data_IF_381095851436
#
_entry.id   IF_381095851436
#
_cell.length_a   1.000
_cell.length_b   1.000
_cell.length_c   1.000
_cell.angle_alpha   90.00
_cell.angle_beta   90.00
_cell.angle_gamma   90.00
#
_symmetry.space_group_name_H-M   'P 1'
#
loop_
_entity.id
_entity.type
_entity.pdbx_description
1 polymer ?
#
# COMPACT_ATOMS: atom_id res chain seq x y z
N UNK A 1 -2.71 -14.22 27.62
CA UNK A 1 -2.54 -14.48 26.36
C UNK A 1 -1.99 -13.80 26.01
N UNK A 2 -0.72 -13.41 25.39
CA UNK A 2 -0.10 -11.95 24.32
C UNK A 2 -1.07 -12.43 22.72
N UNK A 3 -2.12 -11.74 22.63
CA UNK A 3 -2.55 -11.43 21.58
C UNK A 3 -1.74 -11.11 20.15
N UNK A 4 -0.71 -11.81 19.54
CA UNK A 4 0.40 -11.26 18.56
C UNK A 4 -0.72 -11.28 17.17
N UNK A 5 -0.72 -10.40 16.74
CA UNK A 5 -1.23 -9.75 15.45
C UNK A 5 -0.41 -10.66 14.27
N UNK A 6 -1.10 -11.66 13.29
CA UNK A 6 -0.78 -12.17 12.35
C UNK A 6 -1.14 -11.93 11.31
N UNK A 7 -0.37 -11.87 10.27
CA UNK A 7 -0.57 -11.00 8.92
C UNK A 7 -0.27 -12.57 7.80
N UNK A 8 -1.69 -13.39 7.76
CA UNK A 8 -1.22 -14.15 6.74
C UNK A 8 -2.11 -14.37 5.56
N UNK A 9 -1.73 -15.62 4.52
CA UNK A 9 -2.65 -15.67 3.62
C UNK A 9 -3.56 -17.04 3.41
N UNK A 10 -5.15 -16.65 3.59
CA UNK A 10 -5.87 -17.30 4.50
C UNK A 10 -6.33 -18.07 3.67
N UNK A 11 -6.69 -18.36 1.85
CA UNK A 11 -6.70 -19.27 0.88
C UNK A 11 -7.00 -18.43 -0.45
N UNK A 12 -6.42 -19.41 -1.81
CA UNK A 12 -6.96 -19.16 -2.84
C UNK A 12 -7.84 -20.12 -3.75
N UNK A 13 -8.99 -19.75 -4.19
CA UNK A 13 -10.01 -20.71 -4.44
C UNK A 13 -9.82 -20.12 -6.10
N UNK A 14 -10.14 -21.26 -7.12
CA UNK A 14 -10.80 -20.74 -8.61
C UNK A 14 -12.29 -21.20 -8.48
N UNK A 15 -12.84 -20.17 -8.88
CA UNK A 15 -14.31 -19.92 -9.44
C UNK A 15 -14.42 -20.66 -10.59
N UNK A 16 -15.32 -21.70 -10.95
CA UNK A 16 -15.43 -22.76 -11.83
C UNK A 16 -16.47 -21.52 -12.70
N UNK A 17 -17.50 -21.19 -12.37
CA UNK A 17 -18.64 -20.84 -13.08
C UNK A 17 -18.75 -19.27 -13.94
N UNK A 18 -18.90 -18.46 -12.46
CA UNK A 18 -18.82 -16.85 -12.71
C UNK A 18 -18.17 -16.20 -11.08
N UNK A 19 -17.99 -14.80 -11.86
CA UNK A 19 -17.41 -14.09 -11.08
C UNK A 19 -18.56 -13.10 -10.30
N UNK A 20 -19.38 -13.48 -10.21
CA UNK A 20 -20.41 -12.96 -9.65
C UNK A 20 -20.84 -13.07 -7.72
N UNK A 21 -21.14 -12.01 -7.16
CA UNK A 21 -20.80 -11.57 -5.76
C UNK A 21 -21.71 -12.90 -5.18
N UNK A 22 -22.60 -13.86 -5.57
CA UNK A 22 -22.79 -15.15 -5.17
C UNK A 22 -22.10 -16.05 -5.04
N UNK A 23 -21.56 -16.14 -6.24
CA UNK A 23 -20.26 -17.48 -6.03
C UNK A 23 -19.22 -17.40 -5.43
N UNK A 24 -18.58 -15.68 -5.08
CA UNK A 24 -17.62 -15.71 -4.49
C UNK A 24 -18.29 -15.68 -3.02
N UNK A 25 -19.09 -15.02 -2.87
CA UNK A 25 -19.35 -15.15 -1.37
C UNK A 25 -19.85 -16.75 -1.15
N UNK A 26 -20.32 -17.66 -1.89
CA UNK A 26 -19.95 -19.24 -1.52
C UNK A 26 -19.09 -19.77 -1.50
N UNK A 27 -17.67 -19.32 -2.16
CA UNK A 27 -17.00 -20.00 -2.21
C UNK A 27 -16.17 -19.71 -0.66
N UNK A 28 -16.12 -18.06 -0.12
CA UNK A 28 -15.64 -17.67 1.15
C UNK A 28 -16.67 -18.63 2.31
N UNK A 29 -17.80 -19.11 2.07
CA UNK A 29 -18.45 -19.81 2.97
C UNK A 29 -18.22 -21.07 3.05
N UNK A 30 -18.16 -21.88 1.82
CA UNK A 30 -17.22 -22.98 2.48
C UNK A 30 -16.47 -23.53 2.84
N UNK A 31 -15.16 -22.69 1.93
CA UNK A 31 -13.71 -22.23 3.16
C UNK A 31 -14.17 -22.57 4.75
N UNK A 32 -15.00 -20.97 4.76
CA UNK A 32 -14.98 -21.46 6.40
C UNK A 32 -15.83 -21.93 7.09
N UNK A 33 -16.63 -22.95 6.49
CA UNK A 33 -17.27 -24.10 6.89
C UNK A 33 -16.05 -25.26 7.22
N UNK A 34 -15.43 -25.22 6.17
CA UNK A 34 -14.38 -26.38 6.63
C UNK A 34 -13.45 -26.35 7.27
N UNK A 35 -12.86 -24.68 7.52
CA UNK A 35 -12.35 -24.52 8.47
C UNK A 35 -12.65 -23.83 10.23
N UNK A 36 -14.05 -24.82 10.01
CA UNK A 36 -14.63 -24.65 11.24
C UNK A 36 -13.92 -22.72 11.94
N UNK A 37 -14.35 -21.83 10.68
CA UNK A 37 -14.11 -20.21 10.85
C UNK A 37 -15.54 -19.86 11.07
N UNK A 38 -16.14 -19.14 12.00
CA UNK A 38 -17.15 -18.47 12.18
C UNK A 38 -16.82 -17.12 11.76
N UNK A 39 -18.20 -17.16 10.39
CA UNK A 39 -18.05 -15.31 10.17
C UNK A 39 -18.21 -14.60 11.22
N UNK A 40 -18.98 -15.07 12.35
CA UNK A 40 -18.81 -13.79 13.03
C UNK A 40 -17.47 -13.08 13.89
N UNK A 41 -16.51 -14.04 13.57
CA UNK A 41 -15.04 -13.67 13.84
C UNK A 41 -14.60 -12.49 12.70
N UNK A 42 -15.37 -12.24 11.46
CA UNK A 42 -14.74 -11.34 10.44
C UNK A 42 -15.42 -10.11 11.37
N UNK A 43 -14.10 -8.96 11.56
CA UNK A 43 -13.98 -7.82 12.07
C UNK A 43 -14.78 -7.00 10.68
N UNK A 44 -14.13 -7.04 9.58
CA UNK A 44 -13.91 -6.45 8.57
C UNK A 44 -13.68 -7.20 7.17
N UNK A 45 -14.46 -6.43 5.83
CA UNK A 45 -13.74 -6.67 4.76
C UNK A 45 -13.13 -5.68 3.62
N UNK A 46 -12.05 -5.77 3.16
CA UNK A 46 -11.24 -4.90 2.26
C UNK A 46 -11.63 -5.31 0.75
N UNK A 47 -12.70 -5.06 0.14
CA UNK A 47 -12.30 -5.43 -1.27
C UNK A 47 -11.68 -4.14 -2.19
N UNK A 48 -12.16 -4.92 -4.05
CA UNK A 48 -11.54 -3.78 -4.85
C UNK A 48 -12.92 -3.38 -5.29
N UNK A 49 -13.32 -3.29 -4.80
CA UNK A 49 -14.76 -2.49 -5.09
C UNK A 49 -15.65 -2.69 -6.41
N UNK A 50 -15.60 -3.84 -6.88
CA UNK A 50 -15.64 -4.50 -8.16
C UNK A 50 -17.26 -4.68 -7.83
N UNK A 51 -18.13 -4.27 -8.56
CA UNK A 51 -20.08 -4.14 -8.44
C UNK A 51 -20.30 -6.02 -7.66
N UNK A 52 -19.41 -7.13 -8.44
CA UNK A 52 -19.70 -8.16 -7.49
C UNK A 52 -18.67 -8.71 -5.97
N UNK A 53 -17.67 -7.34 -5.84
CA UNK A 53 -17.21 -7.70 -4.53
C UNK A 53 -17.77 -6.80 -3.09
N UNK A 54 -18.94 -5.65 -3.81
CA UNK A 54 -19.78 -4.41 -3.02
C UNK A 54 -20.70 -5.58 -2.27
N UNK A 55 -21.06 -6.29 -1.60
CA UNK A 55 -21.37 -6.93 -1.04
C UNK A 55 -22.20 -6.73 -0.13
N UNK A 56 -23.09 -7.34 1.30
CA UNK A 56 -23.88 -7.41 2.75
C UNK A 56 -22.87 -6.90 4.10
N UNK A 57 -21.38 -7.39 3.51
CA UNK A 57 -20.09 -7.05 4.51
C UNK A 57 -19.43 -5.33 4.37
N UNK A 58 -19.89 -4.69 5.67
CA UNK A 58 -18.82 -3.74 5.70
C UNK A 58 -17.53 -3.51 4.99
N UNK A 59 -17.57 -3.26 3.61
CA UNK A 59 -16.20 -3.43 2.27
C UNK A 59 -15.90 -1.59 3.21
N UNK A 60 -14.76 -1.98 3.46
CA UNK A 60 -13.83 -1.07 2.83
C UNK A 60 -13.36 -0.64 1.54
N UNK A 61 -13.54 0.47 0.55
CA UNK A 61 -12.76 0.63 0.12
C UNK A 61 -11.29 0.16 -0.10
N UNK A 62 -10.41 -0.32 -0.64
CA UNK A 62 -8.60 -0.42 -0.83
C UNK A 62 -7.93 0.55 -1.21
N UNK A 63 -7.27 1.16 -0.57
CA UNK A 63 -6.66 2.46 -0.56
C UNK A 63 -5.75 2.02 -2.20
N UNK A 64 -5.42 0.89 -2.56
CA UNK A 64 -4.72 0.36 -3.09
C UNK A 64 -5.66 0.41 -4.51
N UNK A 65 -7.25 0.31 -4.62
CA UNK A 65 -7.87 0.28 -5.99
C UNK A 65 -7.49 2.33 -6.08
N UNK A 66 -7.76 2.66 -5.21
CA UNK A 66 -7.82 4.22 -5.37
C UNK A 66 -6.82 4.44 -6.21
N UNK A 67 -5.26 3.92 -5.28
CA UNK A 67 -4.39 4.17 -6.06
C UNK A 67 -3.99 3.94 -7.71
N UNK A 68 -4.10 2.75 -7.57
CA UNK A 68 -4.06 1.74 -8.90
C UNK A 68 -5.40 2.31 -10.02
N UNK A 69 -6.26 3.06 -9.71
CA UNK A 69 -7.18 3.77 -10.47
C UNK A 69 -6.56 4.63 -11.26
N UNK A 70 -6.07 5.92 -10.33
CA UNK A 70 -5.60 7.10 -10.71
C UNK A 70 -4.08 6.72 -11.08
N UNK A 71 -3.52 5.53 -11.37
CA UNK A 71 -2.36 4.79 -12.01
C UNK A 71 -2.74 3.88 -13.47
N UNK A 72 -3.82 3.93 -13.62
CA UNK A 72 -4.50 3.84 -14.49
C UNK A 72 -4.86 4.78 -15.89
N UNK A 73 -5.54 5.91 -15.13
CA UNK A 73 -6.40 7.06 -15.83
C UNK A 73 -5.03 7.89 -15.47
N UNK A 74 -3.50 7.75 -15.34
CA UNK A 74 -3.19 9.13 -15.88
C UNK A 74 -3.21 9.67 -17.15
N UNK A 75 -3.02 11.11 -16.89
CA UNK A 75 -3.75 12.17 -18.70
C UNK A 75 -2.66 11.84 -19.18
N UNK A 76 -2.44 12.16 -20.34
CA UNK A 76 -1.55 11.34 -21.38
C UNK A 76 -0.19 12.45 -21.56
N UNK A 77 -0.48 13.39 -20.94
CA UNK A 77 0.55 13.85 -20.29
C UNK A 77 1.74 13.58 -19.29
N UNK A 78 1.79 12.98 -18.18
CA UNK A 78 1.47 12.14 -17.27
C UNK A 78 2.11 10.78 -17.88
N UNK A 79 1.61 10.07 -18.99
CA UNK A 79 2.04 8.71 -19.19
C UNK A 79 3.45 8.97 -20.21
N UNK A 80 3.84 9.74 -20.70
CA UNK A 80 4.77 10.46 -21.51
C UNK A 80 5.88 10.64 -20.34
N UNK A 81 5.46 11.46 -19.17
CA UNK A 81 6.39 11.45 -17.94
C UNK A 81 7.05 10.20 -17.50
N UNK A 82 5.96 9.65 -17.28
CA UNK A 82 6.45 8.29 -16.77
C UNK A 82 7.23 7.31 -17.96
N UNK A 83 7.00 7.52 -19.02
CA UNK A 83 7.55 6.72 -20.46
C UNK A 83 8.96 7.48 -19.60
N UNK A 84 9.69 8.72 -20.08
CA UNK A 84 10.97 9.06 -19.88
C UNK A 84 11.59 8.81 -18.95
N UNK A 85 10.91 8.50 -17.48
CA UNK A 85 11.07 7.76 -16.48
C UNK A 85 11.87 6.74 -16.53
N UNK A 86 11.17 6.25 -17.15
CA UNK A 86 11.47 4.46 -17.83
C UNK A 86 12.55 4.51 -18.56
N UNK A 87 12.20 5.23 -19.72
CA UNK A 87 13.86 5.07 -20.52
C UNK A 87 14.88 5.68 -19.77
N UNK A 88 15.11 6.28 -19.46
CA UNK A 88 16.32 7.37 -18.33
C UNK A 88 16.99 5.63 -17.37
N UNK A 89 15.87 5.22 -16.92
CA UNK A 89 16.49 4.04 -15.81
C UNK A 89 17.01 2.94 -16.59
N UNK A 90 16.29 2.70 -17.72
CA UNK A 90 16.43 1.37 -18.84
C UNK A 90 17.54 1.48 -19.61
N UNK A 91 17.98 2.82 -20.13
CA UNK A 91 19.43 3.39 -19.96
C UNK A 91 20.76 3.22 -18.96
N UNK A 92 20.64 3.50 -17.83
CA UNK A 92 21.35 3.42 -16.81
C UNK A 92 21.15 2.02 -16.36
N UNK A 93 20.57 1.41 -16.28
CA UNK A 93 20.35 -0.42 -15.76
C UNK A 93 20.78 -1.28 -17.12
N UNK A 94 20.81 -0.73 -18.61
CA UNK A 94 20.90 -1.40 -19.57
C UNK A 94 21.62 -2.75 -19.39
N UNK A 95 23.45 -2.33 -19.08
CA UNK A 95 23.66 -3.35 -18.48
C UNK A 95 24.68 -3.23 -17.29
N UNK A 96 25.47 -3.70 -17.00
CA UNK A 96 26.26 -4.43 -15.70
C UNK A 96 27.36 -2.81 -15.22
N UNK A 97 27.49 -2.82 -16.36
CA UNK A 97 29.08 -1.62 -16.50
C UNK A 97 28.37 0.06 -16.27
N UNK A 98 27.24 0.08 -16.44
CA UNK A 98 26.41 1.32 -16.81
C UNK A 98 25.87 1.31 -15.15
N UNK A 99 25.41 0.17 -14.80
CA UNK A 99 25.00 0.79 -12.94
C UNK A 99 25.80 0.75 -11.96
N UNK A 100 27.30 0.04 -12.40
CA UNK A 100 28.01 -0.04 -11.27
C UNK A 100 28.73 1.39 -11.69
N UNK A 101 29.04 2.13 -12.95
CA UNK A 101 29.15 3.48 -13.09
C UNK A 101 28.17 4.48 -12.54
N UNK A 102 27.02 4.28 -12.50
CA UNK A 102 26.05 4.97 -11.71
C UNK A 102 26.23 5.11 -9.85
N UNK A 103 26.13 3.99 -10.07
CA UNK A 103 26.31 3.62 -8.18
C UNK A 103 27.88 4.13 -7.91
N UNK A 104 28.75 4.51 -8.52
CA UNK A 104 30.05 5.07 -8.28
C UNK A 104 29.81 7.10 -7.99
N UNK A 105 29.06 6.98 -9.09
CA UNK A 105 28.74 8.65 -9.24
C UNK A 105 28.00 9.12 -8.08
N UNK A 106 27.06 8.00 -7.51
CA UNK A 106 26.01 8.05 -6.33
C UNK A 106 27.08 8.76 -5.40
N UNK A 107 27.74 7.92 -4.93
CA UNK A 107 28.68 7.71 -3.89
C UNK A 107 29.53 9.03 -4.14
N UNK A 108 29.98 9.48 -5.15
CA UNK A 108 30.94 10.66 -5.50
C UNK A 108 30.07 11.69 -5.34
N UNK A 109 29.01 11.99 -5.63
CA UNK A 109 27.27 12.68 -5.15
C UNK A 109 27.02 13.03 -3.55
N UNK A 110 27.55 11.96 -3.05
CA UNK A 110 27.06 11.71 -1.19
C UNK A 110 25.31 11.63 -1.27
N UNK A 111 25.21 10.69 -2.38
CA UNK A 111 23.79 10.49 -2.27
C UNK A 111 23.08 9.40 -1.51
N UNK A 112 21.94 9.50 -0.91
CA UNK A 112 21.39 8.33 -0.57
C UNK A 112 21.46 7.44 -0.39
N UNK A 113 20.79 7.30 -1.92
CA UNK A 113 20.41 6.36 -3.00
C UNK A 113 21.55 5.42 -3.80
N UNK A 114 22.53 4.48 -4.06
CA UNK A 114 23.19 4.21 -5.19
C UNK A 114 22.81 3.27 -5.98
N UNK A 115 21.59 3.18 -6.36
CA UNK A 115 21.03 2.10 -7.23
C UNK A 115 19.19 2.84 -7.30
N UNK A 116 19.06 2.94 -8.85
CA UNK A 116 17.37 3.12 -9.38
C UNK A 116 16.71 1.51 -9.25
N UNK A 117 15.41 2.21 -9.02
CA UNK A 117 14.64 0.50 -8.98
C UNK A 117 14.32 0.75 -10.38
N UNK A 118 14.22 -0.86 -11.09
CA UNK A 118 13.67 -0.81 -12.46
C UNK A 118 12.12 -0.70 -12.63
N UNK A 119 11.53 0.23 -12.98
CA UNK A 119 9.62 -0.18 -13.26
C UNK A 119 8.99 -1.16 -13.67
N UNK A 120 8.52 -1.91 -12.60
CA UNK A 120 7.71 -3.54 -12.86
C UNK A 120 6.47 -2.73 -13.35
N UNK A 121 5.94 -3.08 -14.54
CA UNK A 121 3.98 -3.31 -14.41
C UNK A 121 3.33 -3.58 -13.62
N UNK A 122 4.05 -4.32 -12.28
CA UNK A 122 3.08 -5.14 -11.31
C UNK A 122 2.33 -4.42 -10.22
N UNK A 123 3.39 -3.20 -10.18
CA UNK A 123 2.48 -2.60 -8.59
C UNK A 123 2.56 -1.32 -8.44
N UNK A 124 1.70 -0.40 -8.23
CA UNK A 124 1.65 1.04 -7.97
C UNK A 124 3.05 1.44 -6.57
N UNK A 125 3.08 0.67 -5.70
CA UNK A 125 4.17 0.92 -4.54
C UNK A 125 5.41 0.70 -5.39
N UNK A 126 5.41 0.01 -6.52
CA UNK A 126 6.70 0.26 -7.13
C UNK A 126 7.32 1.10 -7.97
N UNK A 127 6.22 1.66 -8.40
CA UNK A 127 5.87 3.07 -9.54
C UNK A 127 6.10 4.12 -8.37
N UNK A 128 5.32 4.36 -7.52
CA UNK A 128 5.96 5.09 -6.69
C UNK A 128 7.38 5.51 -5.79
N UNK A 129 8.09 4.49 -5.40
CA UNK A 129 9.31 4.10 -4.93
C UNK A 129 10.18 4.47 -6.12
N UNK A 130 9.82 4.29 -7.51
CA UNK A 130 10.54 4.24 -8.66
C UNK A 130 10.99 5.67 -8.60
N UNK A 131 9.72 6.36 -8.59
CA UNK A 131 9.70 8.00 -8.98
C UNK A 131 10.48 8.54 -7.66
N UNK A 132 10.17 8.10 -6.75
CA UNK A 132 10.62 9.07 -5.57
C UNK A 132 11.85 9.14 -5.49
N UNK A 133 12.40 7.84 -5.61
CA UNK A 133 14.36 7.77 -6.19
C UNK A 133 14.61 8.22 -7.00
N UNK A 134 14.28 8.11 -8.07
CA UNK A 134 14.25 8.94 -9.32
C UNK A 134 14.58 10.56 -9.16
N UNK A 135 13.66 10.88 -8.38
CA UNK A 135 13.64 12.03 -7.86
C UNK A 135 14.69 12.42 -6.95
N UNK A 136 14.82 12.04 -6.06
CA UNK A 136 16.26 11.75 -4.88
C UNK A 136 17.26 11.95 -5.96
N UNK A 137 17.93 11.19 -7.03
CA UNK A 137 18.61 11.10 -7.49
C UNK A 137 18.95 11.61 -9.02
N UNK A 138 17.79 12.80 -9.32
CA UNK A 138 17.67 13.60 -10.27
C UNK A 138 18.99 14.49 -10.83
N UNK A 139 19.33 15.18 -9.99
CA UNK A 139 20.96 15.81 -10.65
C UNK A 139 22.04 15.17 -11.62
N UNK A 140 22.14 13.72 -10.18
CA UNK A 140 23.07 12.96 -10.18
C UNK A 140 23.05 12.17 -11.32
N UNK A 141 21.40 11.53 -12.06
CA UNK A 141 20.59 11.19 -13.28
C UNK A 141 21.00 11.89 -14.49
N UNK A 142 21.03 13.00 -14.32
CA UNK A 142 21.62 14.50 -15.24
C UNK A 142 22.49 14.13 -15.74
N UNK A 143 23.51 14.33 -15.04
CA UNK A 143 24.86 14.31 -15.29
C UNK A 143 25.69 13.25 -15.54
N UNK A 144 24.65 11.80 -15.06
CA UNK A 144 25.32 10.58 -15.86
C UNK A 144 24.70 10.45 -17.05
N UNK A 145 23.59 10.83 -17.40
CA UNK A 145 23.42 10.96 -19.13
C UNK A 145 24.16 11.80 -19.72
N UNK A 146 24.11 12.83 -19.08
CA UNK A 146 25.16 14.14 -19.93
C UNK A 146 26.34 13.22 -20.25
N UNK A 147 26.86 13.07 -19.38
CA UNK A 147 28.33 11.90 -19.77
C UNK A 147 28.53 11.38 -20.50
N UNK A 148 27.49 10.40 -20.48
CA UNK A 148 26.98 8.97 -21.83
C UNK A 148 26.32 9.57 -23.12
N UNK A 149 25.58 10.46 -22.89
CA UNK A 149 25.02 10.70 -24.12
C UNK A 149 24.75 12.55 -24.43
N UNK A 150 26.02 13.41 -25.80
CA UNK A 150 26.08 14.33 -25.74
C UNK A 150 24.88 14.39 -27.05
N UNK A 151 23.43 13.65 -26.98
CA UNK A 151 22.90 14.04 -28.13
C UNK A 151 21.52 13.51 -27.39
N UNK A 152 20.77 14.96 -27.08
CA UNK A 152 19.25 14.69 -27.10
C UNK A 152 18.00 14.87 -26.01
N UNK A 153 18.90 15.56 -24.99
CA UNK A 153 17.84 16.65 -24.18
C UNK A 153 18.37 17.96 -24.12
N UNK A 154 17.58 18.56 -24.87
CA UNK A 154 17.77 20.54 -24.65
C UNK A 154 17.26 20.81 -23.34
N UNK A 155 17.55 22.18 -22.82
CA UNK A 155 17.39 22.43 -21.23
C UNK A 155 15.68 22.73 -21.11
N UNK A 156 15.30 23.16 -22.30
CA UNK A 156 14.00 22.91 -22.71
C UNK A 156 13.35 22.12 -22.34
N UNK A 157 13.77 20.68 -22.38
CA UNK A 157 13.22 19.46 -21.96
C UNK A 157 13.20 19.41 -20.58
N UNK A 158 14.49 19.50 -19.88
CA UNK A 158 14.62 19.75 -18.35
C UNK A 158 13.11 20.17 -17.11
N UNK A 159 13.56 21.55 -18.10
CA UNK A 159 12.00 22.96 -17.61
C UNK A 159 10.70 22.07 -17.84
N UNK A 160 10.57 21.57 -18.93
CA UNK A 160 9.56 20.78 -19.28
C UNK A 160 8.85 19.61 -18.03
N UNK A 161 10.39 18.77 -17.88
CA UNK A 161 10.14 17.30 -17.39
C UNK A 161 9.79 17.66 -15.43
N UNK A 162 10.52 19.22 -15.02
CA UNK A 162 10.19 19.93 -13.45
C UNK A 162 8.71 19.88 -13.11
N UNK A 163 8.23 20.77 -14.95
CA UNK A 163 6.80 21.04 -14.64
C UNK A 163 5.37 20.06 -14.47
N UNK A 164 6.56 18.92 -15.87
CA UNK A 164 5.24 17.59 -15.61
C UNK A 164 5.14 17.04 -13.96
N UNK A 165 6.24 16.60 -13.47
CA UNK A 165 6.61 16.53 -12.40
C UNK A 165 5.44 16.96 -11.27
N UNK A 166 5.86 18.47 -10.90
CA UNK A 166 5.25 18.78 -10.42
C UNK A 166 3.67 19.18 -10.81
N UNK A 167 3.19 19.08 -11.78
CA UNK A 167 1.70 19.13 -12.20
C UNK A 167 1.67 17.55 -11.18
N UNK A 168 2.26 16.55 -11.81
CA UNK A 168 1.96 15.74 -10.98
C UNK A 168 2.17 15.41 -9.72
N UNK A 169 2.79 16.00 -9.09
CA UNK A 169 2.85 15.82 -7.36
C UNK A 169 1.36 16.80 -7.02
N UNK A 170 1.14 18.08 -7.51
CA UNK A 170 -0.29 18.55 -7.08
C UNK A 170 -1.54 17.78 -7.56
N UNK A 171 -1.77 16.72 -8.24
CA UNK A 171 -2.45 15.86 -8.74
C UNK A 171 -2.59 14.70 -8.09
N UNK A 172 -1.67 14.14 -7.65
CA UNK A 172 -1.66 13.45 -6.72
C UNK A 172 -2.12 14.04 -4.75
N UNK A 173 -1.71 14.89 -4.56
CA UNK A 173 -1.81 15.92 -3.20
C UNK A 173 -3.37 16.02 -3.24
N UNK A 174 -4.17 16.53 -4.34
CA UNK A 174 -5.38 16.42 -4.62
C UNK A 174 -6.32 15.78 -4.41
N UNK A 175 -5.74 14.45 -5.16
CA UNK A 175 -6.43 13.04 -5.33
C UNK A 175 -6.39 12.34 -3.81
N UNK A 176 -5.69 12.78 -3.49
CA UNK A 176 -5.14 11.70 -1.80
C UNK A 176 -5.29 12.41 -0.70
N UNK A 177 -5.87 14.24 -1.22
CA UNK A 177 -6.05 15.17 -0.19
C UNK A 177 -6.87 14.53 1.12
N UNK A 178 -8.12 13.62 1.13
CA UNK A 178 -8.61 12.86 1.96
C UNK A 178 -7.71 12.09 3.00
N UNK A 179 -6.49 11.35 2.76
CA UNK A 179 -5.80 10.71 3.32
C UNK A 179 -4.37 11.53 3.74
N UNK A 180 -3.85 12.06 2.85
CA UNK A 180 -3.01 13.55 3.57
C UNK A 180 -3.12 14.22 4.59
N UNK A 181 -4.52 14.74 4.82
CA UNK A 181 -5.28 15.56 5.39
C UNK A 181 -6.07 14.93 6.68
N UNK A 182 -5.90 13.10 6.30
CA UNK A 182 -6.40 12.62 7.36
C UNK A 182 -6.16 12.58 9.04
N UNK A 183 -6.90 13.62 10.25
CA UNK A 183 -6.29 13.33 11.77
C UNK A 183 -6.87 12.39 11.99
N UNK A 184 -5.97 11.74 12.57
CA UNK A 184 -5.86 10.28 13.47
C UNK A 184 -6.16 10.94 14.78
N UNK A 185 -7.12 10.94 15.51
CA UNK A 185 -6.82 11.03 16.96
C UNK A 185 -5.90 10.80 17.55
N UNK A 186 -5.21 11.01 18.41
CA UNK A 186 -4.52 10.93 19.10
C UNK A 186 -4.39 9.49 20.26
N UNK A 187 -5.26 9.54 21.07
CA UNK A 187 -5.91 8.64 22.19
C UNK A 187 -5.79 7.14 21.32
N UNK A 188 -5.95 6.80 19.58
CA UNK A 188 -5.38 6.09 19.23
C UNK A 188 -4.56 5.28 19.30
N UNK A 189 -3.61 6.18 19.57
CA UNK A 189 -1.92 5.72 19.31
C UNK A 189 -1.67 5.39 20.87
N UNK A 190 -2.30 6.35 21.57
CA UNK A 190 -1.78 6.48 23.09
C UNK A 190 -2.85 7.22 24.16
N UNK A 191 -4.24 5.90 24.29
CA UNK A 191 -5.28 5.98 24.54
C UNK A 191 -5.26 6.31 26.84
N UNK A 192 -4.26 6.43 26.65
CA UNK A 192 -3.70 6.94 28.17
C UNK A 192 -2.98 8.25 28.18
N UNK A 193 -2.28 9.10 26.87
CA UNK A 193 -2.12 10.49 27.15
C UNK A 193 -2.72 11.28 27.78
N UNK A 194 -2.20 12.59 28.12
CA UNK A 194 -3.39 13.46 28.03
C UNK A 194 -3.85 14.20 27.03
N UNK A 195 -4.94 14.26 26.88
CA UNK A 195 -5.45 14.33 25.56
C UNK A 195 -6.89 14.96 25.92
N UNK A 196 -7.46 16.18 25.14
CA UNK A 196 -8.57 16.59 24.94
C UNK A 196 -9.27 16.35 23.85
N UNK A 197 -10.56 15.95 24.32
CA UNK A 197 -11.24 15.31 23.26
C UNK A 197 -12.52 16.14 23.54
N UNK A 198 -13.08 16.46 22.28
CA UNK A 198 -14.38 17.73 22.49
C UNK A 198 -15.68 17.09 22.59
N UNK A 199 -15.32 15.81 21.91
CA UNK A 199 -16.86 14.64 21.59
C UNK A 199 -16.77 14.17 23.02
N UNK A 200 -18.18 14.16 23.97
CA UNK A 200 -18.76 14.01 25.28
C UNK A 200 -18.69 12.65 24.95
N UNK A 201 -19.05 11.71 24.30
CA UNK A 201 -19.14 10.34 24.25
C UNK A 201 -17.45 9.67 24.42
N UNK A 202 -17.24 9.92 23.41
CA UNK A 202 -15.67 9.53 23.42
C UNK A 202 -14.64 10.02 24.60
N UNK A 203 -15.25 11.09 25.08
CA UNK A 203 -14.26 11.53 26.43
C UNK A 203 -15.01 10.66 27.37
N UNK A 204 -16.26 10.65 27.76
CA UNK A 204 -16.73 9.54 28.63
C UNK A 204 -15.75 7.91 28.71
N UNK A 205 -15.55 7.40 27.70
CA UNK A 205 -15.43 6.12 27.48
C UNK A 205 -13.46 6.20 27.55
N UNK A 206 -12.91 7.32 27.01
CA UNK A 206 -11.64 7.40 27.33
C UNK A 206 -11.30 7.46 28.87
N UNK A 207 -12.25 8.52 29.62
CA UNK A 207 -11.81 8.50 31.05
C UNK A 207 -12.23 7.53 31.75
N UNK A 208 -12.93 6.29 31.49
CA UNK A 208 -13.01 4.82 32.21
C UNK A 208 -12.45 4.26 31.88
N UNK A 209 -11.95 4.23 30.52
CA UNK A 209 -10.45 3.31 29.86
C UNK A 209 -9.25 3.79 31.04
N UNK A 210 -9.12 5.53 31.40
CA UNK A 210 -7.81 5.76 32.07
C UNK A 210 -7.67 4.98 33.21
N UNK A 211 -9.39 5.21 33.63
CA UNK A 211 -8.81 4.38 35.36
C UNK A 211 -8.77 2.44 35.40
N UNK A 212 -8.43 2.41 34.00
CA UNK A 212 -8.55 0.74 34.16
C UNK A 212 -6.72 0.38 34.26
N UNK A 213 -6.65 0.22 35.28
CA UNK A 213 -4.98 0.04 35.36
C UNK A 213 -4.73 -1.70 35.01
N UNK A 214 -5.43 -3.15 34.73
CA UNK A 214 -5.31 -3.55 34.00
C UNK A 214 -4.83 -4.12 32.33
N UNK A 215 -6.27 -2.79 32.00
CA UNK A 215 -5.50 -2.49 30.34
C UNK A 215 -4.67 -2.12 30.04
N UNK A 216 -4.52 -1.30 30.85
CA UNK A 216 -2.70 -0.20 30.86
C UNK A 216 -1.73 -1.13 30.45
N UNK A 217 -1.63 -2.10 31.83
CA UNK A 217 -0.51 -2.95 31.20
C UNK A 217 -0.61 -3.90 30.16
N UNK A 218 -2.17 -4.53 29.54
CA UNK A 218 -2.31 -4.89 27.86
C UNK A 218 -1.42 -4.01 26.95
N UNK A 219 -1.61 -2.66 27.43
CA UNK A 219 -1.54 -1.73 26.23
C UNK A 219 0.17 -1.64 25.72
N UNK A 220 0.83 -2.20 26.82
CA UNK A 220 2.60 -2.55 26.63
C UNK A 220 2.76 -3.51 25.59
N UNK A 221 1.67 -4.09 24.95
CA UNK A 221 1.93 -4.93 23.72
C UNK A 221 2.01 -4.04 22.53
N UNK A 222 1.36 -3.16 22.52
CA UNK A 222 0.79 -1.84 21.08
C UNK A 222 -0.20 -1.85 20.73
N UNK A 223 -0.69 -0.75 20.29
CA UNK A 223 -2.15 -0.12 20.15
C UNK A 223 -2.80 -0.83 19.43
N UNK A 224 -2.08 -1.46 18.12
CA UNK A 224 -2.93 -2.08 17.20
C UNK A 224 -3.34 -3.47 17.79
N UNK A 225 -2.59 -4.55 18.88
CA UNK A 225 -3.09 -5.64 19.59
C UNK A 225 -4.15 -4.79 20.64
N UNK A 226 -3.72 -4.02 21.63
CA UNK A 226 -5.18 -3.40 22.14
C UNK A 226 -6.27 -3.20 21.67
N UNK A 227 -6.42 -2.05 20.63
CA UNK A 227 -7.73 -1.66 20.51
C UNK A 227 -8.41 -3.22 19.57
N UNK A 228 -7.63 -4.28 19.19
CA UNK A 228 -8.22 -5.49 18.17
C UNK A 228 -8.71 -6.49 19.49
N UNK A 229 -8.34 -6.48 20.61
CA UNK A 229 -9.11 -7.25 21.58
C UNK A 229 -10.58 -7.55 21.94
N UNK A 230 -11.11 -8.38 22.44
CA UNK A 230 -12.38 -8.64 22.29
C UNK A 230 -13.22 -7.86 23.74
N UNK A 231 -12.33 -7.70 24.36
CA UNK A 231 -12.83 -7.09 25.73
C UNK A 231 -13.30 -5.31 25.37
N UNK A 232 -12.11 -4.91 24.70
CA UNK A 232 -12.24 -3.46 24.08
C UNK A 232 -13.54 -3.30 23.60
N UNK A 233 -13.92 -3.94 22.50
CA UNK A 233 -14.45 -3.98 21.54
C UNK A 233 -16.55 -3.98 22.29
N UNK A 234 -16.29 -4.69 23.25
CA UNK A 234 -17.67 -5.09 24.37
C UNK A 234 -17.62 -3.44 25.59
N UNK A 235 -16.42 -3.48 26.23
CA UNK A 235 -16.59 -2.37 27.27
C UNK A 235 -16.27 -1.20 26.57
N UNK A 236 -15.86 -0.55 25.20
CA UNK A 236 -15.60 0.75 24.91
C UNK A 236 -16.16 0.96 23.70
N UNK A 237 -17.31 0.80 23.12
CA UNK A 237 -17.61 0.47 22.43
C UNK A 237 -18.06 1.86 21.02
N UNK A 238 -18.00 2.40 21.35
CA UNK A 238 -17.83 3.89 21.10
C UNK A 238 -15.98 4.19 20.36
N UNK A 239 -15.37 4.02 21.70
CA UNK A 239 -14.12 3.67 21.00
C UNK A 239 -13.38 2.95 19.81
N UNK A 240 -13.87 1.68 20.34
CA UNK A 240 -13.79 0.70 19.19
C UNK A 240 -14.09 0.77 17.97
N UNK A 241 -15.25 1.83 17.83
CA UNK A 241 -15.89 1.87 16.62
C UNK A 241 -15.11 3.05 15.69
N UNK A 242 -14.61 3.71 16.11
CA UNK A 242 -13.10 4.62 16.13
C UNK A 242 -12.01 4.12 15.47
N UNK A 243 -11.69 3.51 16.53
CA UNK A 243 -10.13 3.41 16.58
C UNK A 243 -10.14 2.07 14.60
N UNK A 244 -11.14 1.12 15.26
CA UNK A 244 -11.20 0.17 13.97
C UNK A 244 -11.35 0.66 12.68
N UNK A 245 -11.33 2.00 12.31
CA UNK A 245 -11.87 2.46 10.94
C UNK A 245 -10.29 2.47 10.39
N UNK A 246 -9.14 2.84 11.25
CA UNK A 246 -7.99 3.60 11.02
C UNK A 246 -7.34 2.52 11.35
N UNK A 247 -7.43 1.10 12.15
CA UNK A 247 -6.39 0.02 12.34
C UNK A 247 -7.00 -0.73 11.05
N UNK A 248 -7.93 -1.05 10.57
CA UNK A 248 -8.12 -2.18 9.17
C UNK A 248 -7.93 -1.21 8.15
N UNK A 249 -8.51 -0.20 7.70
CA UNK A 249 -7.84 0.45 6.25
C UNK A 249 -6.73 0.21 5.81
N UNK A 250 -5.61 0.40 6.76
CA UNK A 250 -4.21 0.15 6.31
C UNK A 250 -3.46 -0.81 6.41
N UNK A 251 -3.65 -1.51 7.04
CA UNK A 251 -3.15 -3.38 7.21
C UNK A 251 -3.09 -4.15 5.26
N UNK A 252 -4.72 -3.92 5.01
CA UNK A 252 -5.32 -4.85 4.14
C UNK A 252 -4.45 -4.10 2.73
N UNK A 253 -3.95 -2.92 2.97
CA UNK A 253 -3.06 -2.65 1.97
C UNK A 253 -1.79 -3.48 1.43
N UNK A 254 -1.04 -3.53 2.32
CA UNK A 254 0.25 -4.45 1.80
C UNK A 254 0.00 -5.99 2.27
N UNK A 255 -0.81 -6.18 2.32
CA UNK A 255 -1.41 -7.89 2.41
C UNK A 255 -1.73 -8.26 1.15
N UNK A 256 -2.91 -7.27 0.64
CA UNK A 256 -3.34 -7.66 -1.13
C UNK A 256 -2.38 -7.55 -1.93
N UNK A 257 -1.09 -6.66 -1.46
CA UNK A 257 -0.11 -6.59 -2.63
C UNK A 257 0.68 -8.33 -2.16
N UNK A 258 1.68 -8.29 -1.39
CA UNK A 258 1.83 -9.80 -0.92
C UNK A 258 0.88 -10.82 -1.63
N UNK A 259 -0.17 -10.68 -1.12
CA UNK A 259 -1.27 -11.73 -2.10
C UNK A 259 -1.32 -11.72 -3.25
N UNK A 260 -1.28 -11.20 -4.09
CA UNK A 260 -1.13 -10.31 -5.77
C UNK A 260 0.30 -10.58 -5.64
N UNK A 261 1.08 -10.47 -5.35
CA UNK A 261 2.98 -11.24 -5.22
C UNK A 261 3.13 -12.49 -5.19
N UNK A 262 2.53 -13.31 -4.26
CA UNK A 262 2.62 -14.34 -4.26
C UNK A 262 1.64 -15.30 -5.27
N UNK A 263 0.30 -15.40 -5.43
CA UNK A 263 -0.01 -15.60 -6.53
C UNK A 263 0.48 -15.16 -7.84
N UNK A 264 1.20 -14.34 -8.29
CA UNK A 264 1.94 -13.71 -9.54
C UNK A 264 2.93 -15.24 -9.52
N UNK A 265 3.53 -15.17 -8.43
CA UNK A 265 4.60 -16.09 -8.07
C UNK A 265 4.47 -17.28 -8.40
N UNK A 266 3.50 -17.94 -8.11
CA UNK A 266 2.77 -19.04 -8.34
C UNK A 266 2.36 -19.26 -9.96
N UNK A 267 1.76 -18.39 -10.16
CA UNK A 267 1.47 -18.69 -11.72
C UNK A 267 2.51 -18.29 -12.60
N UNK A 268 3.71 -17.73 -12.42
CA UNK A 268 5.19 -17.81 -13.37
C UNK A 268 5.90 -19.10 -12.64
N UNK A 269 5.79 -19.43 -11.66
CA UNK A 269 6.35 -20.78 -11.07
C UNK A 269 5.56 -21.81 -11.72
N UNK A 270 4.57 -21.58 -12.06
CA UNK A 270 4.17 -22.80 -12.80
C UNK A 270 4.12 -22.74 -14.47
N UNK A 271 4.00 -21.26 -15.11
CA UNK A 271 4.44 -21.36 -16.76
C UNK A 271 5.65 -21.45 -16.78
N UNK A 272 6.82 -21.54 -15.93
CA UNK A 272 8.10 -21.48 -16.09
C UNK A 272 8.41 -23.39 -15.90
N UNK A 273 7.90 -24.15 -15.33
CA UNK A 273 7.19 -25.50 -15.71
C UNK A 273 6.82 -26.49 -16.63
N UNK A 274 6.42 -25.22 -17.55
CA UNK A 274 5.51 -25.78 -19.15
C UNK A 274 6.80 -25.20 -20.04
N UNK A 275 7.82 -24.68 -19.88
CA UNK A 275 8.86 -24.63 -21.04
C UNK A 275 10.02 -25.85 -20.95
N UNK A 276 9.96 -27.10 -20.64
CA UNK A 276 11.18 -27.95 -20.53
C UNK A 276 10.87 -29.02 -20.89
N UNK A 277 9.28 -29.29 -21.82
CA UNK A 277 9.27 -30.28 -22.86
C UNK A 277 8.76 -30.13 -23.96
N UNK A 278 9.49 -29.46 -24.87
CA UNK A 278 9.12 -29.60 -26.00
C UNK A 278 10.39 -29.39 -27.20
N UNK A 279 11.31 -29.99 -27.39
CA UNK A 279 12.31 -30.09 -28.22
C UNK A 279 13.03 -31.22 -28.38
#
# INVERSE_FOLDING_TARGET
MNQEIYEELLFASTLITDTKGESIFRALKDYFIEKAITLSNIISVATDGAPAMVGRVLAIHCVIRRQHLVAKNLSVRLHESLHLVIDAVNRIRSNALNTRLFAQLCEENNEHFHQLLLHTEVRWLSKGLCLSRFFALFETILEFLDTKDKISCQEDDVSTYVQHLNALYSDFESRFEDILTMVIPPWIINPYGDIEETNVIVQEELTELSTNEELKVQFKNGYQQFWLQNNIRVTYPVLWNIARKFLISFPSSYLVERGFSAVTNLLTKKRNRLDIISR
#
